data_IF_029223673673
#
_entry.id   IF_029223673673
#
_cell.length_a   1.000
_cell.length_b   1.000
_cell.length_c   1.000
_cell.angle_alpha   90.00
_cell.angle_beta   90.00
_cell.angle_gamma   90.00
#
_symmetry.space_group_name_H-M   'P 1'
#
loop_
_entity.id
_entity.type
_entity.pdbx_description
1 polymer ?
#
# COMPACT_ATOMS: atom_id res chain seq x y z
N UNK A 1 5.48 13.41 -6.37
CA UNK A 1 5.70 12.72 -4.87
C UNK A 1 6.60 11.92 -4.80
N UNK A 2 7.92 12.23 -4.70
CA UNK A 2 8.98 11.33 -4.68
C UNK A 2 9.36 11.13 -2.93
N UNK A 3 8.77 11.65 -2.08
CA UNK A 3 9.06 10.80 -0.92
C UNK A 3 8.63 9.74 0.08
N UNK A 4 7.86 9.43 -0.80
CA UNK A 4 6.93 8.11 -0.25
C UNK A 4 7.89 7.44 -1.45
N UNK A 5 7.84 7.26 -2.55
CA UNK A 5 8.57 6.42 -3.39
C UNK A 5 9.82 6.56 -3.00
N UNK A 6 10.81 7.27 -2.51
CA UNK A 6 11.93 7.04 -2.26
C UNK A 6 11.68 6.52 -0.55
N UNK A 7 11.04 7.00 0.02
CA UNK A 7 11.04 6.14 1.71
C UNK A 7 10.99 4.66 1.18
N UNK A 8 9.58 4.27 0.64
CA UNK A 8 9.65 3.08 -0.44
C UNK A 8 10.77 2.11 -0.51
N UNK A 9 11.34 2.40 -1.59
CA UNK A 9 12.92 1.89 -1.88
C UNK A 9 13.61 1.92 -0.65
N UNK A 10 13.80 2.75 -0.17
CA UNK A 10 14.95 2.70 1.00
C UNK A 10 14.50 1.46 2.12
N UNK A 11 13.01 1.44 2.74
CA UNK A 11 12.52 0.38 3.34
C UNK A 11 12.40 -1.35 2.62
N UNK A 12 12.43 -1.33 1.51
CA UNK A 12 12.67 -2.43 0.32
C UNK A 12 14.06 -3.14 0.88
N UNK A 13 15.43 -2.31 1.17
CA UNK A 13 16.56 -2.91 1.01
C UNK A 13 16.97 -2.70 2.63
N UNK A 14 16.30 -2.17 3.28
CA UNK A 14 16.39 -2.57 4.74
C UNK A 14 16.48 -3.62 5.23
N UNK A 15 17.18 -4.23 6.09
CA UNK A 15 17.70 -5.33 6.79
C UNK A 15 16.15 -5.15 8.10
N UNK A 16 15.61 -6.56 8.05
CA UNK A 16 14.54 -6.14 9.11
C UNK A 16 15.34 -6.25 11.00
N UNK A 17 14.58 -6.02 11.21
CA UNK A 17 14.76 -6.28 13.03
C UNK A 17 15.19 -7.56 13.48
N UNK A 18 16.11 -8.09 13.89
CA UNK A 18 16.60 -9.15 14.31
C UNK A 18 16.04 -9.96 15.58
N UNK A 19 15.64 -8.85 15.97
CA UNK A 19 14.07 -9.64 16.73
C UNK A 19 12.66 -9.41 16.83
N UNK A 20 12.55 -8.28 16.10
CA UNK A 20 11.10 -7.65 15.89
C UNK A 20 10.39 -7.93 14.15
N UNK A 21 11.59 -8.98 13.28
CA UNK A 21 10.86 -9.15 12.17
C UNK A 21 11.61 -8.25 10.76
N UNK A 22 11.36 -8.76 10.00
CA UNK A 22 11.38 -8.10 8.61
C UNK A 22 10.41 -6.58 8.07
N UNK A 23 9.11 -6.71 9.24
CA UNK A 23 8.09 -6.05 8.50
C UNK A 23 8.22 -4.87 9.66
N UNK A 24 9.33 -5.24 10.64
CA UNK A 24 9.10 -4.11 11.83
C UNK A 24 8.75 -2.46 11.80
N UNK A 25 10.11 -1.74 10.37
CA UNK A 25 9.88 -0.94 10.19
C UNK A 25 8.82 -0.29 9.84
N UNK A 26 8.14 -0.91 8.82
CA UNK A 26 6.91 -0.62 7.65
C UNK A 26 5.58 -0.48 8.97
N UNK A 27 5.94 -1.38 9.73
CA UNK A 27 4.41 -1.44 10.96
C UNK A 27 4.36 0.27 11.45
N UNK A 28 6.05 0.29 11.93
CA UNK A 28 6.42 1.21 13.03
C UNK A 28 5.67 2.67 11.93
N UNK A 29 5.99 2.76 10.48
CA UNK A 29 5.61 3.81 9.91
C UNK A 29 3.84 3.74 10.05
N UNK A 30 3.35 2.31 9.76
CA UNK A 30 1.94 2.54 9.77
C UNK A 30 1.30 2.64 11.06
N UNK A 31 2.06 2.34 11.64
CA UNK A 31 1.55 3.22 13.41
C UNK A 31 1.84 4.66 13.65
N UNK A 32 2.46 5.06 12.78
CA UNK A 32 2.80 6.55 13.23
C UNK A 32 1.48 6.86 12.14
N UNK A 33 1.62 6.91 11.26
CA UNK A 33 0.62 7.26 9.86
C UNK A 33 -0.78 7.18 10.70
N UNK A 34 -1.19 6.53 11.41
CA UNK A 34 -2.39 6.31 11.79
C UNK A 34 -2.35 6.84 13.09
N UNK A 35 -1.54 7.28 13.93
CA UNK A 35 -1.87 8.27 14.95
C UNK A 35 -1.79 10.26 14.81
N UNK A 36 -1.01 10.05 13.75
CA UNK A 36 -0.92 11.76 12.91
C UNK A 36 -1.92 12.61 12.89
N UNK A 37 -2.87 12.94 13.48
CA UNK A 37 -3.66 13.92 13.73
C UNK A 37 -3.84 14.65 12.88
N UNK A 38 -3.54 15.16 11.94
CA UNK A 38 -3.56 16.15 10.77
C UNK A 38 -4.50 14.94 9.39
N UNK A 39 -3.95 13.31 9.29
CA UNK A 39 -4.78 13.09 9.10
C UNK A 39 -5.94 12.04 9.72
N UNK A 40 -6.46 12.22 10.54
CA UNK A 40 -7.51 11.50 10.94
C UNK A 40 -8.37 11.18 10.48
N UNK A 41 -8.84 12.32 9.58
CA UNK A 41 -10.26 12.08 8.53
C UNK A 41 -9.68 11.45 7.65
N UNK A 42 -10.37 10.90 6.02
CA UNK A 42 -9.99 10.71 5.18
C UNK A 42 -9.29 11.76 4.29
N UNK A 43 -8.45 11.40 3.39
CA UNK A 43 -7.63 12.51 2.56
C UNK A 43 -6.87 11.95 1.55
N UNK A 44 -6.47 12.56 0.23
CA UNK A 44 -5.45 12.30 -0.92
C UNK A 44 -4.24 12.03 -0.44
N UNK A 45 -3.81 12.48 0.82
CA UNK A 45 -2.30 12.38 0.71
C UNK A 45 -2.03 10.96 1.79
N UNK A 46 -3.32 10.80 2.96
CA UNK A 46 -2.94 9.45 3.34
C UNK A 46 -3.43 8.07 2.55
N UNK A 47 -4.14 8.57 1.46
CA UNK A 47 -4.61 7.59 0.34
C UNK A 47 -3.36 6.79 -0.45
N UNK A 48 -2.39 8.09 -1.07
CA UNK A 48 -1.80 7.93 -2.14
C UNK A 48 0.22 7.12 -1.19
N UNK A 49 -0.12 7.47 0.42
CA UNK A 49 0.50 6.58 1.14
C UNK A 49 0.77 5.87 0.84
N UNK A 50 -0.76 5.49 1.15
CA UNK A 50 -1.23 3.47 1.06
C UNK A 50 -1.06 3.24 -0.20
N UNK A 51 -1.47 3.66 -1.27
CA UNK A 51 -1.08 3.40 -2.54
C UNK A 51 0.61 2.88 -2.66
N UNK A 52 1.23 3.84 -2.11
CA UNK A 52 3.00 3.71 -2.18
C UNK A 52 2.94 2.13 -1.00
N UNK A 53 2.71 2.51 -0.11
CA UNK A 53 3.05 1.07 0.92
C UNK A 53 2.57 -1.01 0.45
N UNK A 54 1.26 -0.46 -0.71
CA UNK A 54 0.92 -1.14 -1.07
C UNK A 54 1.46 -1.88 -2.33
N UNK A 55 2.41 -0.78 -3.38
CA UNK A 55 3.36 -0.99 -4.19
C UNK A 55 5.05 -1.96 -3.18
N UNK A 56 5.16 -1.06 -2.18
CA UNK A 56 6.16 -1.59 -1.74
C UNK A 56 5.82 -3.45 -0.76
N UNK A 57 4.68 -3.86 -0.33
CA UNK A 57 4.69 -5.01 -0.23
C UNK A 57 4.08 -5.64 -1.07
N UNK A 58 3.49 -5.95 -2.42
CA UNK A 58 3.87 -6.18 -3.42
C UNK A 58 5.30 -6.65 -4.04
N UNK A 59 6.35 -5.87 -3.53
CA UNK A 59 7.64 -5.97 -4.15
C UNK A 59 8.60 -6.91 -2.88
N UNK A 60 7.97 -7.15 -1.78
CA UNK A 60 8.03 -7.69 -0.30
C UNK A 60 7.93 -8.89 -1.01
N UNK A 61 6.65 -9.55 -1.76
CA UNK A 61 5.85 -10.75 -2.11
C UNK A 61 6.94 -11.41 -2.90
N UNK A 62 7.50 -10.63 -3.96
CA UNK A 62 8.77 -10.97 -5.19
C UNK A 62 9.82 -12.09 -4.31
N UNK A 63 9.96 -12.97 -5.54
CA UNK A 63 10.91 -13.94 -4.87
C UNK A 63 12.29 -13.48 -4.68
N UNK A 64 12.75 -12.28 -5.65
CA UNK A 64 14.23 -11.58 -5.82
C UNK A 64 13.68 -9.75 -5.83
N UNK A 65 14.36 -9.16 -4.66
CA UNK A 65 13.81 -7.45 -4.83
C UNK A 65 14.96 -6.89 -6.67
N UNK A 66 13.70 -5.93 -6.98
CA UNK A 66 14.38 -5.37 -8.03
C UNK A 66 15.89 -5.06 -8.34
N UNK A 67 16.41 -4.56 -6.48
CA UNK A 67 17.80 -4.38 -6.14
C UNK A 67 17.94 -4.50 -5.08
N UNK A 68 19.62 -4.47 -5.10
CA UNK A 68 20.43 -5.02 -3.38
C UNK A 68 21.14 -3.60 -3.37
N UNK A 69 21.86 -3.81 -2.23
CA UNK A 69 22.36 -3.08 -1.67
C UNK A 69 23.91 -3.94 -1.18
N UNK A 70 24.94 -3.20 -2.23
CA UNK A 70 26.37 -3.99 -1.55
C UNK A 70 26.96 -4.24 -0.37
N UNK A 71 27.29 -5.52 0.07
CA UNK A 71 27.25 -6.34 1.37
C UNK A 71 26.15 -6.02 2.23
N UNK A 72 24.95 -6.05 1.69
CA UNK A 72 23.44 -5.96 2.52
C UNK A 72 22.80 -7.04 2.22
N UNK A 73 22.58 -7.84 3.03
CA UNK A 73 21.16 -8.55 3.23
C UNK A 73 20.07 -8.13 3.15
N UNK A 74 19.42 -8.21 2.04
CA UNK A 74 17.89 -7.81 1.72
C UNK A 74 16.65 -8.53 2.32
N UNK A 75 15.77 -8.62 2.88
CA UNK A 75 14.38 -9.28 3.37
C UNK A 75 14.39 -10.56 2.62
N UNK A 76 14.17 -10.22 1.00
CA UNK A 76 14.34 -11.56 0.26
C UNK A 76 15.63 -12.78 0.74
N UNK A 77 16.94 -12.78 0.86
CA UNK A 77 17.54 -13.19 0.98
C UNK A 77 17.89 -13.98 2.66
N UNK A 78 16.60 -13.18 3.43
CA UNK A 78 16.69 -13.33 4.68
C UNK A 78 15.62 -14.11 4.93
N UNK A 79 14.43 -13.91 4.86
CA UNK A 79 13.11 -14.29 4.92
C UNK A 79 11.85 -14.51 3.61
N UNK A 80 12.72 -14.69 2.77
CA UNK A 80 11.71 -14.57 1.45
C UNK A 80 11.28 -16.26 1.12
N UNK A 81 11.71 -17.03 1.60
CA UNK A 81 11.57 -18.56 1.41
C UNK A 81 10.84 -19.26 2.80
N UNK A 82 9.98 -18.31 3.66
CA UNK A 82 9.64 -18.39 5.08
C UNK A 82 7.94 -18.18 4.70
N UNK A 83 7.35 -19.87 5.41
CA UNK A 83 6.03 -19.64 4.92
C UNK A 83 5.10 -18.33 6.16
N UNK A 84 6.22 -17.81 7.34
CA UNK A 84 5.38 -17.08 8.24
C UNK A 84 5.62 -15.75 7.89
N UNK A 85 6.54 -15.61 6.83
CA UNK A 85 6.83 -14.32 6.16
C UNK A 85 5.90 -13.99 5.17
N UNK A 86 5.34 -15.08 4.18
CA UNK A 86 4.65 -14.75 3.20
C UNK A 86 3.26 -14.42 3.98
N UNK A 87 2.65 -15.42 5.28
CA UNK A 87 1.71 -15.32 5.87
C UNK A 87 1.32 -13.69 6.52
N UNK A 88 2.46 -13.35 7.17
CA UNK A 88 2.81 -12.15 7.70
C UNK A 88 2.55 -10.90 6.32
N UNK A 89 2.98 -11.26 5.52
CA UNK A 89 2.98 -9.94 4.32
C UNK A 89 1.26 -10.06 3.83
N UNK A 90 0.69 -10.57 3.25
CA UNK A 90 -0.38 -11.36 2.88
C UNK A 90 -1.71 -10.38 4.38
N UNK A 91 -1.32 -10.57 5.39
CA UNK A 91 -2.43 -9.68 6.17
C UNK A 91 -2.08 -8.59 6.22
N UNK A 92 -1.14 -8.18 6.15
CA UNK A 92 -0.62 -6.28 6.33
C UNK A 92 -1.26 -5.81 5.07
N UNK A 93 -1.29 -6.93 4.30
CA UNK A 93 -1.57 -6.69 2.54
C UNK A 93 -3.20 -6.13 2.43
N UNK A 94 -3.70 -7.43 2.93
CA UNK A 94 -5.35 -7.44 3.02
C UNK A 94 -5.64 -6.18 3.82
N UNK A 95 -5.18 -5.93 5.06
CA UNK A 95 -5.27 -4.68 6.00
C UNK A 95 -4.96 -3.37 5.38
N UNK A 96 -4.24 -3.48 4.53
CA UNK A 96 -4.01 -2.31 3.66
C UNK A 96 -4.63 -1.58 2.22
N UNK A 97 -5.10 -2.96 1.75
CA UNK A 97 -6.50 -3.04 0.60
C UNK A 97 -7.30 -2.22 1.20
N UNK A 98 -7.88 -2.76 2.43
CA UNK A 98 -8.91 -2.92 2.99
C UNK A 98 -8.81 -1.68 3.42
N UNK A 99 -7.88 -0.49 4.25
CA UNK A 99 -7.92 0.78 4.66
C UNK A 99 -7.81 1.50 3.57
N UNK A 100 -7.38 1.19 2.54
CA UNK A 100 -7.55 2.05 1.07
C UNK A 100 -8.72 2.35 0.86
N UNK A 101 -9.52 1.58 0.61
CA UNK A 101 -10.50 1.44 -0.10
C UNK A 101 -11.41 2.26 1.03
N UNK A 102 -11.42 1.94 2.63
CA UNK A 102 -12.05 3.05 3.47
C UNK A 102 -11.34 4.35 3.02
N UNK A 103 -10.41 4.87 3.03
CA UNK A 103 -10.05 6.16 2.78
C UNK A 103 -10.69 6.57 1.21
N UNK A 104 -10.76 5.99 0.55
CA UNK A 104 -11.56 6.32 -0.79
C UNK A 104 -12.75 6.51 -0.82
N UNK A 105 -13.27 5.51 0.05
CA UNK A 105 -14.93 6.05 0.35
C UNK A 105 -14.66 7.63 0.71
N UNK A 106 -14.29 7.38 2.34
CA UNK A 106 -14.17 8.53 3.03
C UNK A 106 -13.47 9.94 2.31
N UNK A 107 -12.96 9.86 1.34
CA UNK A 107 -12.62 11.01 0.75
C UNK A 107 -13.94 12.12 0.32
N UNK A 108 -15.21 11.40 -0.32
CA UNK A 108 -16.41 11.73 -1.00
C UNK A 108 -17.23 12.17 0.20
N UNK A 109 -17.63 11.42 0.99
CA UNK A 109 -18.26 11.52 2.62
C UNK A 109 -17.84 12.73 2.92
N UNK A 110 -16.67 13.20 3.03
CA UNK A 110 -15.95 14.18 4.25
C UNK A 110 -15.98 15.56 3.07
N UNK A 111 -16.43 15.36 1.65
CA UNK A 111 -16.02 16.38 1.14
C UNK A 111 -17.70 16.60 0.16
N UNK A 112 -18.92 16.03 0.78
CA UNK A 112 -20.51 15.67 -0.34
C UNK A 112 -20.69 17.06 -1.09
N UNK A 113 -20.53 16.93 -2.53
CA UNK A 113 -21.20 17.66 -3.39
C UNK A 113 -20.04 18.63 -3.95
N UNK A 114 -18.40 18.28 -3.29
CA UNK A 114 -17.55 19.05 -4.04
C UNK A 114 -16.82 18.37 -4.82
N UNK A 115 -17.13 18.75 -6.48
CA UNK A 115 -16.84 18.49 -7.69
C UNK A 115 -15.17 17.99 -7.45
N UNK A 116 -14.35 18.67 -6.72
CA UNK A 116 -12.78 18.15 -6.66
C UNK A 116 -12.94 16.99 -5.76
N UNK A 117 -13.33 16.79 -5.16
CA UNK A 117 -13.58 15.55 -4.12
C UNK A 117 -13.90 13.86 -5.12
N UNK A 118 -14.81 14.06 -5.65
CA UNK A 118 -15.03 13.25 -6.82
C UNK A 118 -13.90 12.88 -7.87
N UNK A 119 -13.48 14.08 -8.44
CA UNK A 119 -12.22 14.12 -8.94
C UNK A 119 -11.04 13.60 -8.35
N UNK A 120 -10.85 13.71 -7.21
CA UNK A 120 -9.91 13.23 -6.35
C UNK A 120 -9.76 12.28 -5.99
N UNK A 121 -10.99 11.62 -5.65
CA UNK A 121 -11.41 9.82 -5.68
C UNK A 121 -11.06 9.36 -6.87
N UNK A 122 -11.37 9.61 -7.93
CA UNK A 122 -11.40 8.98 -9.49
C UNK A 122 -10.17 9.21 -9.82
N UNK A 123 -8.82 9.86 -9.58
CA UNK A 123 -7.67 10.08 -9.97
C UNK A 123 -7.32 8.48 -8.98
N UNK A 124 -7.94 8.84 -7.99
CA UNK A 124 -6.99 7.75 -6.83
C UNK A 124 -7.39 6.24 -7.07
N UNK A 125 -8.45 6.34 -7.35
CA UNK A 125 -9.04 5.11 -7.71
C UNK A 125 -8.77 4.35 -9.16
N UNK A 126 -7.92 4.99 -10.23
CA UNK A 126 -7.78 4.85 -11.38
C UNK A 126 -5.96 4.38 -10.61
N UNK A 127 -5.39 5.35 -10.07
CA UNK A 127 -4.15 4.84 -9.58
C UNK A 127 -3.62 3.41 -8.86
N UNK A 128 -4.75 3.14 -8.09
CA UNK A 128 -5.05 2.32 -7.32
C UNK A 128 -5.52 0.40 -8.63
N UNK A 129 -6.41 1.14 -9.04
CA UNK A 129 -5.96 0.10 -10.24
C UNK A 129 -5.05 -0.06 -11.11
N UNK A 130 -4.40 0.18 -11.33
CA UNK A 130 -2.98 0.81 -12.35
C UNK A 130 -1.72 0.11 -11.37
N UNK A 131 -1.98 -0.06 -9.75
CA UNK A 131 -1.12 -0.57 -9.21
C UNK A 131 -1.67 -1.92 -8.91
N UNK A 132 -2.81 -2.31 -8.97
CA UNK A 132 -3.18 -3.99 -8.72
C UNK A 132 -3.27 -4.33 -10.33
N UNK A 133 -3.40 -3.76 -10.95
CA UNK A 133 -2.94 -4.41 -12.66
C UNK A 133 -0.98 -4.50 -12.74
N UNK A 134 -0.45 -4.19 -12.14
CA UNK A 134 1.15 -3.87 -12.33
C UNK A 134 1.94 -4.86 -11.61
N UNK A 135 1.30 -5.23 -10.15
CA UNK A 135 2.06 -5.91 -9.17
C UNK A 135 1.74 -6.81 -8.93
N UNK A 136 -0.07 -7.40 -9.02
CA UNK A 136 -0.92 -8.33 -8.59
C UNK A 136 -0.98 -9.40 -9.17
N UNK A 137 -1.00 -10.41 -9.42
CA UNK A 137 -0.89 -11.55 -10.20
C UNK A 137 -2.95 -11.51 -10.33
N UNK A 138 -3.84 -11.47 -11.30
CA UNK A 138 -5.21 -11.26 -12.02
C UNK A 138 -5.73 -12.18 -11.41
N UNK A 139 -6.52 -12.64 -10.74
CA UNK A 139 -7.46 -13.58 -10.35
C UNK A 139 -8.85 -13.24 -9.87
N UNK A 140 -10.04 -13.57 -9.12
CA UNK A 140 -11.03 -13.87 -8.92
C UNK A 140 -11.14 -12.61 -7.90
N UNK A 141 -10.24 -12.56 -6.86
CA UNK A 141 -10.06 -11.23 -6.07
C UNK A 141 -10.39 -10.17 -6.56
N UNK A 142 -9.19 -9.87 -6.86
CA UNK A 142 -8.39 -8.82 -7.53
C UNK A 142 -8.84 -8.41 -8.83
N UNK A 143 -9.58 -9.01 -9.65
CA UNK A 143 -10.82 -8.87 -10.52
C UNK A 143 -12.00 -8.54 -9.80
N UNK A 144 -12.22 -8.61 -8.94
CA UNK A 144 -14.02 -7.95 -8.27
C UNK A 144 -13.34 -6.85 -7.74
N UNK A 145 -11.93 -6.45 -7.29
CA UNK A 145 -11.58 -5.51 -6.60
C UNK A 145 -11.78 -4.23 -7.72
N UNK A 146 -11.00 -4.44 -8.61
CA UNK A 146 -10.53 -3.47 -10.20
C UNK A 146 -12.64 -3.77 -10.79
N UNK A 147 -13.02 -3.92 -10.63
CA UNK A 147 -14.79 -3.89 -10.77
C UNK A 147 -14.82 -2.88 -9.87
N UNK A 148 -15.06 -2.87 -8.90
CA UNK A 148 -15.74 -2.11 -7.52
C UNK A 148 -14.96 -0.56 -7.59
N UNK A 149 -13.56 -0.83 -8.37
CA UNK A 149 -12.50 0.27 -8.28
C UNK A 149 -12.82 1.40 -9.58
N UNK A 150 -13.38 0.59 -10.72
CA UNK A 150 -14.24 1.41 -11.72
C UNK A 150 -15.34 2.10 -11.66
N UNK A 151 -15.90 1.06 -11.03
CA UNK A 151 -17.51 1.44 -10.73
C UNK A 151 -17.41 3.08 -9.56
N UNK A 152 -17.15 2.77 -8.10
CA UNK A 152 -17.04 3.85 -7.87
C UNK A 152 -16.90 5.58 -7.65
N UNK A 153 -16.65 5.97 -8.82
CA UNK A 153 -17.10 7.06 -9.26
C UNK A 153 -18.22 7.49 -9.62
N UNK A 154 -18.92 7.04 -9.80
CA UNK A 154 -20.23 6.68 -10.79
C UNK A 154 -21.05 6.60 -9.31
N UNK A 155 -20.86 6.01 -8.36
CA UNK A 155 -22.45 5.87 -7.45
C UNK A 155 -22.52 6.92 -6.81
N UNK A 156 -21.86 8.20 -7.03
CA UNK A 156 -22.11 8.91 -6.10
C UNK A 156 -22.81 10.29 -6.67
#
# INVERSE_FOLDING_TARGET
MPYVLNLSSFLLVFPGHPKNGPFHLVKGLLNAVQKYEPWAKPCVGKCKLYLGLIRLFATFAQSKFPYHVDKVDSNDTLFGNNDIYQTSLTQILDTLLTQTLNQLHGIVEGKAGNRDAKNDQSEMALDFVNILLSTFTMNKSTATLVVKLYRLPGEG
#
